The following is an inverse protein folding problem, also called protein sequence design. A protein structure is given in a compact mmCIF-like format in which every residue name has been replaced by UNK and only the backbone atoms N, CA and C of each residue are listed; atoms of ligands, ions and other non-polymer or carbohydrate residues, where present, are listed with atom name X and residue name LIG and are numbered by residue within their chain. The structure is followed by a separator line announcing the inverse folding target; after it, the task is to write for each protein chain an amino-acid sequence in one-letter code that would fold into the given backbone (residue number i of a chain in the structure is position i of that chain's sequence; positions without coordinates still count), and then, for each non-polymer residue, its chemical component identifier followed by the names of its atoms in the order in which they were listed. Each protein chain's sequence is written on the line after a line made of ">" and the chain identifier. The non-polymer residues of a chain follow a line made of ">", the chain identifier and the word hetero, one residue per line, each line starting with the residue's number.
data_IF_084412209905
#
_entry.id   IF_084412209905
#
_cell.length_a   1.000
_cell.length_b   1.000
_cell.length_c   1.000
_cell.angle_alpha   90.00
_cell.angle_beta   90.00
_cell.angle_gamma   90.00
#
_symmetry.space_group_name_H-M   'P 1'
#
loop_
_entity.id
_entity.type
_entity.pdbx_description
1 polymer ?
#
# COMPACT_ATOMS: atom_id res chain seq x y z
N UNK A 1 37.22 -5.32 12.14
CA UNK A 1 36.22 -5.51 11.28
C UNK A 1 34.94 -6.25 11.28
N UNK A 2 33.70 -6.32 11.34
CA UNK A 2 33.02 -5.83 12.43
C UNK A 2 31.33 -6.64 12.13
N UNK A 3 31.61 -7.62 13.49
CA UNK A 3 30.36 -7.80 14.56
C UNK A 3 29.07 -7.04 14.29
N UNK A 4 28.60 -6.54 12.98
CA UNK A 4 26.91 -5.83 12.85
C UNK A 4 26.14 -6.49 12.76
N UNK A 5 26.06 -7.77 13.00
CA UNK A 5 24.78 -8.35 12.43
C UNK A 5 24.34 -8.98 13.32
N UNK A 6 23.75 -9.01 14.10
CA UNK A 6 23.78 -9.86 15.44
C UNK A 6 22.39 -9.44 16.48
N UNK A 7 22.06 -8.01 16.10
CA UNK A 7 20.96 -7.46 16.98
C UNK A 7 19.51 -6.77 16.46
N UNK A 8 19.01 -8.35 15.93
CA UNK A 8 17.94 -7.51 15.64
C UNK A 8 16.90 -8.55 16.03
N UNK A 9 17.26 -9.45 16.49
CA UNK A 9 16.69 -10.59 16.91
C UNK A 9 16.02 -10.84 18.55
N UNK A 10 16.57 -10.07 19.30
CA UNK A 10 15.54 -10.07 20.48
C UNK A 10 15.09 -8.69 20.95
N UNK A 11 13.82 -8.92 20.41
CA UNK A 11 12.21 -8.34 20.89
C UNK A 11 10.85 -9.26 20.91
N UNK A 12 10.75 -9.66 22.20
CA UNK A 12 9.49 -10.91 22.57
C UNK A 12 8.12 -9.52 21.78
N UNK A 13 7.86 -8.91 21.30
CA UNK A 13 6.40 -8.34 20.64
C UNK A 13 6.13 -8.54 19.42
N UNK A 14 6.56 -9.68 18.62
CA UNK A 14 5.84 -9.52 17.61
C UNK A 14 4.82 -11.31 17.44
N UNK A 15 4.35 -11.49 18.53
CA UNK A 15 3.43 -12.93 18.18
C UNK A 15 1.56 -12.18 18.84
N UNK A 16 1.35 -11.67 17.88
CA UNK A 16 -0.10 -11.93 18.23
C UNK A 16 -0.98 -11.22 16.85
N UNK A 17 -1.99 -12.01 15.89
CA UNK A 17 -2.66 -11.44 15.08
C UNK A 17 -2.27 -10.52 13.48
N UNK A 18 -2.08 -11.54 12.39
CA UNK A 18 -3.52 -11.88 12.01
C UNK A 18 -4.63 -11.48 11.73
N UNK A 19 -4.31 -10.35 11.31
CA UNK A 19 -5.28 -9.98 10.05
C UNK A 19 -5.08 -8.78 9.11
N UNK A 20 -4.02 -9.77 7.95
CA UNK A 20 -3.63 -8.95 6.52
C UNK A 20 -4.81 -9.31 5.77
N UNK A 21 -5.49 -8.15 6.06
CA UNK A 21 -6.72 -7.95 5.41
C UNK A 21 -6.23 -7.26 4.01
N UNK A 22 -6.12 -8.40 3.13
CA UNK A 22 -5.76 -7.14 1.38
C UNK A 22 -6.55 -6.03 1.27
N UNK A 23 -6.28 -5.03 1.13
CA UNK A 23 -6.96 -3.53 0.82
C UNK A 23 -6.55 -3.99 -0.50
N UNK A 24 -7.56 -4.00 -1.83
CA UNK A 24 -7.77 -3.81 -2.60
C UNK A 24 -6.98 -2.39 -3.42
N UNK A 25 -6.00 -2.28 -4.26
CA UNK A 25 -5.27 -1.05 -4.70
C UNK A 25 -6.55 -0.58 -5.18
N UNK A 26 -7.47 -0.08 -5.15
CA UNK A 26 -9.02 0.48 -5.72
C UNK A 26 -7.75 2.12 -6.40
N UNK A 27 -6.69 1.85 -7.84
CA UNK A 27 -6.83 3.28 -8.47
C UNK A 27 -8.11 3.90 -8.56
N UNK A 28 -8.42 4.73 -7.79
CA UNK A 28 -9.74 5.76 -8.10
C UNK A 28 -8.80 6.87 -8.77
N UNK A 29 -8.62 6.67 -10.04
CA UNK A 29 -8.25 8.14 -10.60
C UNK A 29 -9.40 9.34 -10.22
N UNK A 30 -8.20 10.59 -10.45
CA UNK A 30 -9.14 11.83 -10.54
C UNK A 30 -9.93 12.19 -9.42
N UNK A 31 -8.64 13.07 -8.36
CA UNK A 31 -9.22 14.09 -7.24
C UNK A 31 -10.21 15.08 -8.20
N UNK A 32 -11.56 14.85 -8.15
CA UNK A 32 -12.51 15.23 -8.79
C UNK A 32 -13.05 16.30 -7.30
N UNK A 33 -12.68 16.68 -6.88
CA UNK A 33 -13.38 17.85 -5.42
C UNK A 33 -14.61 18.64 -5.70
N UNK A 34 -15.67 17.66 -6.07
CA UNK A 34 -17.16 18.24 -6.52
C UNK A 34 -17.36 19.03 -4.79
N UNK A 35 -17.22 19.63 -4.70
CA UNK A 35 -18.00 20.49 -3.81
C UNK A 35 -19.51 20.10 -4.08
N UNK A 36 -20.44 19.54 -2.99
CA UNK A 36 -22.04 19.65 -3.00
C UNK A 36 -22.21 20.48 -2.78
N UNK A 37 -22.78 21.43 -3.10
CA UNK A 37 -23.20 22.25 -2.37
C UNK A 37 -25.18 22.59 -2.31
N UNK A 38 -25.38 21.02 -1.50
CA UNK A 38 -26.94 21.12 -1.29
C UNK A 38 -27.32 22.24 0.09
N UNK A 39 -28.11 23.22 -0.46
CA UNK A 39 -29.29 24.21 0.32
C UNK A 39 -30.02 22.78 1.29
N UNK A 40 -30.15 23.21 2.61
CA UNK A 40 -31.38 22.89 2.87
C UNK A 40 -31.34 24.22 4.21
N UNK A 41 -32.17 25.17 3.31
CA UNK A 41 -33.17 25.96 4.58
C UNK A 41 -34.08 25.29 5.17
N UNK A 42 -34.33 25.63 6.87
CA UNK A 42 -35.60 25.41 7.40
C UNK A 42 -35.20 24.18 8.39
N UNK A 43 -34.96 24.20 9.69
CA UNK A 43 -36.30 24.29 10.52
C UNK A 43 -35.72 25.30 11.85
N UNK A 44 -36.55 26.25 12.37
CA UNK A 44 -36.39 26.59 14.08
C UNK A 44 -36.86 26.08 14.73
N UNK A 45 -36.51 25.40 15.40
CA UNK A 45 -36.83 24.63 17.04
C UNK A 45 -35.92 25.66 18.03
N UNK A 46 -36.81 26.64 18.38
CA UNK A 46 -36.48 27.70 19.62
C UNK A 46 -36.63 26.85 21.47
N UNK A 47 -35.88 27.11 22.13
CA UNK A 47 -36.41 27.34 23.67
C UNK A 47 -36.32 25.90 24.10
N UNK A 48 -35.28 25.84 25.20
CA UNK A 48 -35.40 26.95 26.14
C UNK A 48 -33.98 26.34 27.37
N UNK A 49 -32.67 27.20 27.42
CA UNK A 49 -32.21 26.89 28.55
C UNK A 49 -32.62 27.76 29.49
N UNK A 50 -33.21 27.45 30.56
CA UNK A 50 -33.05 28.26 32.02
C UNK A 50 -31.78 28.45 32.84
N UNK A 51 -31.77 29.85 33.06
CA UNK A 51 -30.48 30.18 33.46
C UNK A 51 -29.80 30.05 34.70
N UNK A 52 -29.03 29.32 34.79
CA UNK A 52 -28.08 29.36 36.00
C UNK A 52 -26.61 29.66 35.76
N UNK A 53 -26.61 31.28 35.84
CA UNK A 53 -25.19 32.08 36.51
C UNK A 53 -24.29 32.05 35.44
N UNK A 54 -24.52 33.48 34.72
CA UNK A 54 -23.36 34.03 33.68
C UNK A 54 -22.16 34.57 35.03
N UNK A 55 -21.32 33.88 35.06
CA UNK A 55 -19.87 34.10 35.27
C UNK A 55 -19.06 34.94 33.85
N UNK A 56 -19.14 36.13 34.19
CA UNK A 56 -18.95 37.05 33.34
C UNK A 56 -17.22 36.39 33.15
N UNK A 57 -16.84 35.77 32.15
CA UNK A 57 -15.51 35.41 31.09
C UNK A 57 -15.95 36.57 30.73
N UNK A 58 -14.26 37.58 30.96
CA UNK A 58 -14.12 38.74 30.48
C UNK A 58 -13.85 38.59 28.76
N UNK A 59 -13.88 39.94 28.26
CA UNK A 59 -14.01 39.69 26.18
C UNK A 59 -12.56 39.79 26.50
N UNK A 60 -12.16 39.96 27.28
CA UNK A 60 -10.40 40.17 26.72
C UNK A 60 -9.79 39.06 26.31
N UNK A 61 -9.82 37.76 26.21
CA UNK A 61 -9.77 36.61 25.45
C UNK A 61 -10.54 36.17 23.91
N UNK A 62 -10.82 37.47 23.43
CA UNK A 62 -11.03 37.31 21.97
C UNK A 62 -9.84 37.69 21.23
N UNK A 63 -9.05 36.63 20.76
CA UNK A 63 -8.58 36.53 20.01
C UNK A 63 -8.82 37.51 18.95
N UNK A 64 -8.04 38.46 18.65
CA UNK A 64 -8.40 39.76 17.17
C UNK A 64 -8.02 38.66 15.96
N UNK A 65 -9.38 38.63 15.08
CA UNK A 65 -9.34 37.88 13.79
C UNK A 65 -8.05 37.91 13.11
N UNK A 66 -7.61 39.09 13.16
CA UNK A 66 -6.12 39.47 12.35
C UNK A 66 -4.99 38.54 13.47
N UNK A 67 -4.52 38.46 14.55
CA UNK A 67 -3.84 37.22 15.26
C UNK A 67 -4.00 36.12 15.26
N UNK A 68 -5.34 35.35 14.41
CA UNK A 68 -5.67 33.81 14.29
C UNK A 68 -5.49 33.58 12.43
N UNK A 69 -5.59 35.08 11.74
CA UNK A 69 -4.95 34.74 10.72
C UNK A 69 -3.96 34.58 10.24
N UNK A 70 -2.81 35.39 11.15
CA UNK A 70 -1.24 35.14 11.40
C UNK A 70 -0.89 34.25 12.05
N UNK A 71 -1.31 33.60 12.92
CA UNK A 71 -1.11 32.09 13.44
C UNK A 71 -1.48 31.52 12.54
N UNK A 72 -2.23 31.36 11.29
CA UNK A 72 -2.44 30.51 10.46
C UNK A 72 -1.52 30.17 9.31
N UNK A 73 -1.16 31.37 9.03
CA UNK A 73 -0.36 31.99 7.85
C UNK A 73 1.14 31.68 8.26
N UNK A 74 1.32 32.17 9.36
CA UNK A 74 2.53 32.13 10.14
C UNK A 74 3.58 30.46 10.50
N UNK A 75 2.22 29.55 11.11
CA UNK A 75 2.32 28.18 11.89
C UNK A 75 1.96 27.29 11.27
N UNK A 76 0.37 27.06 10.99
CA UNK A 76 0.10 25.80 10.58
C UNK A 76 0.35 25.57 9.30
N UNK A 77 0.23 26.73 8.18
CA UNK A 77 0.56 26.58 6.69
C UNK A 77 2.08 25.92 6.65
N UNK A 78 3.09 26.28 7.16
CA UNK A 78 4.33 25.47 6.72
C UNK A 78 4.73 24.77 7.56
N UNK A 79 3.95 24.04 8.69
CA UNK A 79 3.83 22.90 9.73
C UNK A 79 3.33 21.53 8.45
N UNK A 80 2.01 21.80 8.09
CA UNK A 80 1.46 21.33 7.17
C UNK A 80 2.27 20.88 5.70
N UNK A 81 2.92 22.12 5.00
CA UNK A 81 3.55 21.79 3.89
C UNK A 81 5.00 20.80 4.22
N UNK A 82 5.75 20.94 5.12
CA UNK A 82 6.53 20.51 5.79
C UNK A 82 6.51 18.71 5.68
N UNK A 83 4.74 18.47 6.49
CA UNK A 83 4.44 17.01 6.59
C UNK A 83 3.68 16.22 5.24
N UNK A 84 3.49 17.64 4.40
CA UNK A 84 3.04 16.74 2.99
C UNK A 84 4.63 16.59 2.30
N UNK A 85 5.87 17.46 2.39
CA UNK A 85 6.78 17.35 1.82
C UNK A 85 7.23 15.98 2.08
N UNK A 86 7.27 15.69 3.46
CA UNK A 86 7.73 14.36 3.73
C UNK A 86 6.82 12.90 3.88
N UNK A 87 5.56 13.19 3.64
CA UNK A 87 4.34 12.02 3.19
C UNK A 87 4.70 11.84 1.32
N UNK A 88 5.51 12.75 0.89
CA UNK A 88 5.54 12.68 -0.78
C UNK A 88 6.62 11.88 -1.18
N UNK A 89 7.78 12.21 0.22
CA UNK A 89 9.06 11.75 -0.64
C UNK A 89 8.94 9.91 0.17
N UNK A 90 7.66 9.62 1.29
CA UNK A 90 7.40 8.50 1.37
C UNK A 90 6.67 7.39 0.18
N UNK A 91 5.75 8.26 -0.02
CA UNK A 91 4.90 7.87 -1.20
C UNK A 91 6.43 7.25 -2.19
N UNK A 92 6.84 8.08 -2.89
CA UNK A 92 7.91 8.19 -4.16
C UNK A 92 8.60 6.84 -3.51
N UNK A 93 9.11 6.35 -2.69
CA UNK A 93 10.05 5.17 -1.91
C UNK A 93 8.99 3.68 -2.36
N UNK A 94 7.77 3.83 -1.91
CA UNK A 94 6.50 3.10 -2.16
C UNK A 94 6.48 2.87 -3.45
N UNK A 95 6.46 3.33 -3.87
CA UNK A 95 5.94 3.80 -5.55
C UNK A 95 7.47 3.21 -6.61
N UNK A 96 8.68 3.28 -6.42
CA UNK A 96 9.37 2.81 -6.63
C UNK A 96 9.64 1.33 -6.11
N UNK A 97 9.15 0.52 -5.09
CA UNK A 97 9.09 -0.76 -4.54
C UNK A 97 8.44 -1.13 -5.27
N UNK A 98 7.15 -0.60 -6.08
CA UNK A 98 6.09 -1.07 -6.30
C UNK A 98 6.20 -1.95 -7.28
N UNK A 99 7.18 -0.57 -8.66
CA UNK A 99 7.39 -0.72 -9.98
C UNK A 99 8.43 -1.68 -9.74
N UNK A 100 9.60 -2.20 -8.98
CA UNK A 100 10.55 -3.30 -8.66
C UNK A 100 9.73 -4.32 -8.23
N UNK A 101 8.56 -4.10 -8.09
CA UNK A 101 7.82 -6.03 -7.28
C UNK A 101 7.15 -6.48 -8.78
N UNK A 102 6.63 -5.55 -9.28
CA UNK A 102 6.09 -5.60 -10.96
C UNK A 102 6.81 -6.31 -11.67
N UNK A 103 8.03 -5.54 -12.17
CA UNK A 103 8.85 -6.23 -13.02
C UNK A 103 9.31 -7.38 -12.78
N UNK A 104 9.68 -7.62 -11.29
CA UNK A 104 10.02 -8.99 -10.97
C UNK A 104 8.98 -9.83 -11.45
N UNK A 105 7.60 -9.56 -10.90
CA UNK A 105 6.50 -10.65 -11.41
C UNK A 105 6.83 -10.57 -12.71
N UNK A 106 6.89 -10.00 -13.51
CA UNK A 106 6.74 -10.02 -15.25
C UNK A 106 7.92 -11.21 -15.70
N UNK A 107 9.17 -10.23 -14.90
CA UNK A 107 10.32 -11.66 -15.31
C UNK A 107 10.11 -12.90 -14.92
N UNK A 108 9.39 -13.14 -14.04
CA UNK A 108 9.57 -14.49 -13.45
C UNK A 108 8.49 -15.19 -14.38
N UNK A 109 7.04 -14.51 -14.82
CA UNK A 109 6.20 -15.08 -15.52
C UNK A 109 7.27 -15.59 -16.90
N UNK A 110 7.25 -14.71 -17.90
CA UNK A 110 8.23 -14.57 -19.01
C UNK A 110 9.40 -15.19 -19.13
N UNK A 111 10.39 -15.85 -17.65
CA UNK A 111 10.87 -17.29 -17.67
C UNK A 111 10.74 -18.28 -17.20
N UNK A 112 9.09 -18.28 -16.82
CA UNK A 112 8.37 -19.35 -16.74
C UNK A 112 7.92 -20.03 -18.63
N UNK A 113 7.51 -18.94 -19.24
CA UNK A 113 6.94 -18.97 -20.25
C UNK A 113 8.31 -19.25 -21.41
N UNK A 114 9.57 -18.55 -20.80
CA UNK A 114 10.70 -19.07 -21.62
C UNK A 114 11.23 -20.55 -21.78
N UNK A 115 11.07 -21.25 -20.59
CA UNK A 115 11.14 -22.25 -19.78
C UNK A 115 10.37 -23.30 -20.95
N UNK A 116 9.16 -23.07 -20.93
CA UNK A 116 8.27 -24.17 -21.35
C UNK A 116 8.51 -23.95 -23.39
N UNK A 117 9.06 -22.80 -23.80
CA UNK A 117 9.24 -22.64 -25.26
C UNK A 117 10.53 -23.94 -25.47
N UNK A 118 11.48 -23.46 -24.36
CA UNK A 118 12.70 -24.06 -24.40
C UNK A 118 12.61 -25.54 -24.58
N UNK A 119 11.82 -26.00 -23.49
CA UNK A 119 11.54 -27.34 -23.31
C UNK A 119 10.98 -27.57 -24.95
N UNK A 120 9.80 -27.20 -25.38
CA UNK A 120 9.18 -27.59 -26.20
C UNK A 120 10.52 -27.69 -27.53
N UNK A 121 11.02 -26.75 -27.85
CA UNK A 121 12.08 -27.07 -28.56
C UNK A 121 13.17 -28.18 -28.57
N UNK A 122 13.54 -27.90 -27.52
CA UNK A 122 14.38 -29.42 -26.95
C UNK A 122 14.07 -30.96 -27.33
N UNK A 123 12.77 -30.88 -27.11
CA UNK A 123 11.65 -32.24 -27.36
C UNK A 123 11.96 -32.40 -28.76
N UNK A 124 11.44 -30.84 -29.69
CA UNK A 124 10.56 -31.19 -31.17
C UNK A 124 12.32 -31.35 -31.81
N UNK A 125 13.72 -30.86 -31.03
CA UNK A 125 15.04 -30.85 -32.19
C UNK A 125 15.27 -32.29 -31.97
N UNK A 126 14.99 -33.17 -30.00
CA UNK A 126 15.05 -34.60 -29.91
C UNK A 126 14.34 -35.83 -30.81
N UNK A 127 13.59 -35.04 -31.24
CA UNK A 127 12.29 -36.06 -31.68
C UNK A 127 12.73 -36.27 -33.72
N UNK A 128 13.27 -35.27 -34.00
CA UNK A 128 13.19 -35.66 -35.51
C UNK A 128 14.41 -35.19 -35.88
N UNK A 129 15.63 -35.27 -35.00
CA UNK A 129 17.55 -35.40 -35.46
C UNK A 129 17.91 -36.10 -34.63
N UNK A 130 18.23 -36.55 -33.21
CA UNK A 130 18.56 -37.28 -32.57
C UNK A 130 18.39 -39.11 -31.99
N UNK A 131 16.97 -38.41 -31.89
CA UNK A 131 16.86 -40.19 -31.18
C UNK A 131 15.17 -40.27 -31.88
N UNK A 132 15.32 -42.02 -31.97
CA UNK A 132 14.21 -42.53 -31.98
C UNK A 132 12.73 -42.35 -30.69
N UNK A 133 11.58 -42.08 -31.64
CA UNK A 133 10.47 -42.29 -30.76
C UNK A 133 10.43 -42.73 -29.44
N UNK A 134 10.52 -44.07 -29.36
CA UNK A 134 10.31 -45.25 -28.35
C UNK A 134 11.64 -44.27 -27.37
N UNK A 135 12.67 -43.37 -27.51
CA UNK A 135 13.65 -42.66 -26.13
C UNK A 135 12.47 -41.97 -25.56
N UNK A 136 12.18 -40.70 -26.32
CA UNK A 136 11.76 -39.38 -26.33
C UNK A 136 10.60 -39.83 -25.26
N UNK A 137 9.40 -40.77 -25.70
CA UNK A 137 8.08 -41.33 -25.24
C UNK A 137 8.25 -40.98 -23.67
N UNK A 138 8.70 -42.05 -23.07
CA UNK A 138 9.11 -41.67 -21.50
C UNK A 138 9.40 -40.99 -20.84
N UNK A 139 10.22 -39.77 -21.54
CA UNK A 139 10.61 -38.52 -21.22
C UNK A 139 9.48 -37.20 -21.12
N UNK A 140 9.02 -37.97 -21.91
CA UNK A 140 7.94 -36.27 -22.08
C UNK A 140 6.66 -36.77 -21.53
N UNK A 141 6.68 -37.84 -21.03
CA UNK A 141 5.47 -38.23 -19.90
C UNK A 141 6.18 -37.65 -18.52
N UNK A 142 7.49 -37.96 -18.50
CA UNK A 142 7.87 -37.34 -17.02
C UNK A 142 8.19 -36.06 -16.62
N UNK A 143 8.61 -35.27 -17.64
CA UNK A 143 8.57 -34.11 -17.91
C UNK A 143 7.02 -33.39 -17.62
N UNK A 144 5.90 -33.95 -18.15
CA UNK A 144 4.67 -33.67 -18.17
C UNK A 144 4.20 -34.15 -16.23
N UNK A 145 4.69 -35.10 -16.40
CA UNK A 145 4.30 -35.31 -14.76
C UNK A 145 4.66 -34.30 -13.81
N UNK A 146 5.76 -33.80 -13.94
CA UNK A 146 6.94 -33.01 -13.35
C UNK A 146 6.05 -31.95 -13.44
N UNK A 147 5.87 -31.34 -14.43
CA UNK A 147 4.93 -30.03 -14.57
C UNK A 147 3.67 -29.86 -13.71
N UNK A 148 2.72 -30.81 -13.84
CA UNK A 148 1.79 -31.24 -13.38
C UNK A 148 1.78 -31.07 -12.04
N UNK A 149 2.76 -31.59 -10.91
CA UNK A 149 2.91 -31.72 -10.12
C UNK A 149 3.69 -30.27 -9.20
N UNK A 150 4.38 -29.70 -10.34
CA UNK A 150 4.95 -28.49 -9.56
C UNK A 150 3.62 -27.36 -9.38
N UNK A 151 2.63 -27.70 -10.76
CA UNK A 151 1.52 -27.02 -10.81
C UNK A 151 0.48 -27.24 -9.69
N UNK A 152 0.13 -28.35 -9.36
CA UNK A 152 -0.48 -28.92 -8.33
C UNK A 152 0.08 -28.27 -6.74
N UNK A 153 1.54 -28.68 -6.32
CA UNK A 153 2.25 -27.83 -5.56
C UNK A 153 1.64 -26.49 -5.33
N UNK A 154 1.75 -25.62 -6.56
CA UNK A 154 1.64 -23.98 -6.59
C UNK A 154 0.11 -24.00 -5.95
N UNK A 155 -0.68 -24.74 -7.05
CA UNK A 155 -2.13 -24.62 -6.59
C UNK A 155 -2.32 -24.98 -4.85
N UNK A 156 -1.64 -25.95 -4.13
CA UNK A 156 -2.22 -25.97 -2.56
C UNK A 156 -1.29 -24.44 -1.74
N UNK A 157 -0.17 -23.99 -2.35
CA UNK A 157 0.10 -22.56 -1.98
C UNK A 157 -0.36 -21.58 -1.79
N UNK A 158 -1.13 -21.10 -3.00
CA UNK A 158 -2.08 -20.17 -3.85
C UNK A 158 -3.58 -20.58 -3.48
N UNK A 159 -4.10 -20.58 -2.14
CA UNK A 159 -5.35 -20.67 -1.44
C UNK A 159 -6.09 -19.72 -2.47
N UNK A 160 -7.00 -20.16 -3.47
CA UNK A 160 -8.15 -20.14 -3.59
C UNK A 160 -8.66 -19.19 -5.12
N UNK A 161 -7.80 -18.34 -5.46
CA UNK A 161 -7.95 -17.68 -6.68
C UNK A 161 -6.82 -17.22 -7.82
N UNK A 162 -7.03 -18.19 -8.95
CA UNK A 162 -6.07 -18.77 -10.01
C UNK A 162 -6.31 -17.69 -10.69
N UNK A 163 -6.80 -16.61 -11.32
CA UNK A 163 -6.40 -15.70 -11.91
C UNK A 163 -5.13 -15.49 -12.44
N UNK A 164 -4.91 -15.30 -13.66
CA UNK A 164 -3.60 -14.77 -14.19
C UNK A 164 -3.48 -13.64 -13.42
N UNK A 165 -4.65 -12.19 -13.66
CA UNK A 165 -3.94 -11.10 -13.08
C UNK A 165 -3.31 -11.26 -11.32
N UNK A 166 -4.54 -11.74 -10.97
CA UNK A 166 -3.95 -12.11 -9.23
C UNK A 166 -2.60 -12.86 -8.45
N UNK A 167 -2.31 -13.69 -10.02
CA UNK A 167 -1.18 -14.13 -9.76
C UNK A 167 0.15 -13.24 -9.61
N UNK A 168 0.29 -12.51 -10.71
CA UNK A 168 1.55 -11.41 -10.95
C UNK A 168 1.39 -10.26 -10.07
N UNK A 169 0.13 -9.83 -9.10
CA UNK A 169 -0.50 -9.02 -8.22
C UNK A 169 -0.29 -9.89 -6.57
N UNK A 170 -0.04 -11.18 -6.97
CA UNK A 170 0.54 -11.95 -5.65
C UNK A 170 1.82 -12.03 -5.83
N UNK A 171 3.28 -12.28 -7.18
CA UNK A 171 4.15 -12.74 -6.79
C UNK A 171 4.71 -10.78 -6.12
N UNK A 172 3.97 -10.30 -6.82
CA UNK A 172 4.40 -8.50 -6.73
C UNK A 172 4.29 -8.61 -5.46
N UNK A 173 3.22 -8.51 -4.90
CA UNK A 173 2.98 -8.00 -3.06
C UNK A 173 4.27 -9.07 -2.27
N UNK A 174 3.99 -9.94 -2.66
CA UNK A 174 5.23 -11.20 -2.02
C UNK A 174 6.51 -10.64 -1.76
N UNK A 175 6.75 -10.11 -2.66
CA UNK A 175 8.35 -9.63 -3.10
C UNK A 175 8.29 -7.61 -2.73
N UNK A 176 7.30 -7.05 -2.84
CA UNK A 176 7.22 -5.62 -1.99
C UNK A 176 7.26 -6.14 -0.48
N UNK A 177 6.87 -6.84 0.08
CA UNK A 177 6.61 -7.01 1.48
C UNK A 177 8.20 -7.69 1.85
N UNK A 178 8.89 -8.20 0.90
CA UNK A 178 10.36 -8.78 1.27
C UNK A 178 11.33 -6.72 1.14
N UNK A 179 11.04 -6.47 0.43
CA UNK A 179 11.88 -5.48 -0.15
C UNK A 179 11.37 -4.51 0.92
N UNK A 180 10.00 -4.32 1.43
CA UNK A 180 9.23 -3.01 2.77
C UNK A 180 10.91 -3.43 3.92
N UNK A 181 10.30 -4.69 4.47
CA UNK A 181 10.97 -5.10 5.40
C UNK A 181 12.74 -4.52 5.37
N UNK A 182 13.40 -4.77 4.13
CA UNK A 182 14.55 -4.58 4.09
C UNK A 182 15.29 -3.05 3.89
N UNK A 183 14.32 -2.09 3.43
CA UNK A 183 14.52 -0.71 3.18
C UNK A 183 13.86 -0.23 5.14
N UNK A 184 13.58 -0.88 5.94
CA UNK A 184 13.44 -0.44 7.01
C UNK A 184 12.04 0.65 6.67
N UNK A 185 11.57 0.38 6.46
CA UNK A 185 10.17 0.94 6.13
C UNK A 185 9.10 1.18 7.07
N UNK A 186 9.07 1.95 7.99
CA UNK A 186 8.19 2.15 9.43
C UNK A 186 7.22 2.45 9.12
N UNK A 187 5.81 1.21 8.58
CA UNK A 187 4.15 1.90 8.93
C UNK A 187 3.77 2.31 9.49
N UNK A 188 3.97 2.29 11.04
CA UNK A 188 3.68 3.26 12.36
C UNK A 188 3.90 4.59 11.81
N UNK A 189 5.06 5.10 11.43
CA UNK A 189 5.55 6.68 10.92
C UNK A 189 4.58 7.26 9.86
N UNK A 190 4.21 6.31 8.40
CA UNK A 190 3.57 6.67 7.75
C UNK A 190 2.01 7.04 8.24
N UNK A 191 1.57 5.96 9.13
CA UNK A 191 -0.55 6.62 10.04
C UNK A 191 0.24 7.31 10.55
N UNK A 192 0.93 7.68 11.08
CA UNK A 192 1.47 8.96 12.55
C UNK A 192 0.99 10.33 11.82
N UNK A 193 1.84 9.90 10.46
CA UNK A 193 2.37 11.43 9.61
C UNK A 193 1.19 11.73 8.49
N UNK A 194 0.53 10.24 7.85
CA UNK A 194 -1.02 10.73 7.64
C UNK A 194 -2.20 11.45 8.31
N UNK A 195 -1.95 11.12 10.24
CA UNK A 195 -3.13 11.42 11.28
C UNK A 195 -2.39 12.55 11.32
N UNK A 196 -1.60 13.40 11.48
CA UNK A 196 -0.66 14.48 11.86
C UNK A 196 -1.76 15.95 10.76
N UNK A 197 -1.20 15.47 9.05
CA UNK A 197 -1.69 15.72 8.32
C UNK A 197 -3.16 16.25 7.98
N UNK A 198 -4.18 14.97 8.65
CA UNK A 198 -5.14 15.41 8.85
C UNK A 198 -5.67 16.00 9.88
N UNK A 199 -5.49 16.04 11.02
CA UNK A 199 -5.41 16.78 11.91
C UNK A 199 -5.14 18.67 11.76
N UNK A 200 -4.14 19.15 10.88
CA UNK A 200 -3.62 19.96 10.30
C UNK A 200 -4.81 20.45 9.88
N UNK A 201 -5.03 19.43 8.68
CA UNK A 201 -5.95 20.20 7.65
C UNK A 201 -7.13 20.57 8.34
N UNK A 202 -7.71 19.66 9.47
CA UNK A 202 -9.02 19.73 9.52
C UNK A 202 -8.82 21.37 10.81
N UNK A 203 -8.08 21.63 11.25
CA UNK A 203 -7.63 23.04 11.98
C UNK A 203 -7.64 24.13 11.59
N UNK A 204 -7.11 24.33 10.13
CA UNK A 204 -7.20 25.17 9.05
C UNK A 204 -8.79 25.02 8.67
N UNK A 205 -9.22 23.93 8.26
CA UNK A 205 -10.96 24.39 7.91
C UNK A 205 -11.83 24.82 8.64
N UNK A 206 -11.27 24.74 9.99
CA UNK A 206 -11.93 24.97 11.45
C UNK A 206 -12.01 27.03 11.34
N UNK A 207 -10.76 27.12 11.09
CA UNK A 207 -10.38 28.63 10.99
C UNK A 207 -10.86 29.25 9.78
N UNK A 208 -11.31 28.79 9.01
CA UNK A 208 -11.90 29.24 7.33
C UNK A 208 -13.04 29.51 7.33
N UNK A 209 -13.72 29.00 8.54
CA UNK A 209 -15.07 29.09 9.21
C UNK A 209 -15.36 29.97 9.56
N UNK A 210 -14.49 31.21 10.08
CA UNK A 210 -14.81 32.07 11.39
C UNK A 210 -14.65 33.28 10.72
#
# INVERSE_FOLDING_TARGET
>A
MPSALRRCWDAPLCRAQHTCTMYPIQHKGRLNFSVNMGSRLGDADAVAVTGKRTRQVGVEAVPTLESLREYRDHYLHPRLLEARAELQRMYEIKLQCEKLGLRHADMCIGACVALVAFRTVVLFYWTYFLFDWNLVEPITYLLDYGALWLGLAWYGVARRDAKFESFRQFLATRHMKKLRSQKCYNEEHHELLESEVRRLEEQLRGLERV
#
